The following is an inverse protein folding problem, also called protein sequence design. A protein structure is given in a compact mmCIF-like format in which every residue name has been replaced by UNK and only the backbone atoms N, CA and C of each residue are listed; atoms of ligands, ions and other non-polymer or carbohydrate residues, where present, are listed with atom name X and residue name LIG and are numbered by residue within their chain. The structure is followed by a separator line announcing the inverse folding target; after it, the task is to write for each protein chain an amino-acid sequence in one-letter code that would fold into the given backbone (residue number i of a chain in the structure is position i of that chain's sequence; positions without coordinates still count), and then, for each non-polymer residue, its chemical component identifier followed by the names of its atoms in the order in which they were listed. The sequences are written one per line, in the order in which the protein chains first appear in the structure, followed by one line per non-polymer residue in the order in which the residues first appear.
data_IF_706719452602
#
_entry.id   IF_706719452602
#
_cell.length_a   1.000
_cell.length_b   1.000
_cell.length_c   1.000
_cell.angle_alpha   90.00
_cell.angle_beta   90.00
_cell.angle_gamma   90.00
#
_symmetry.space_group_name_H-M   'P 1'
#
loop_
_entity.id
_entity.type
_entity.pdbx_description
1 polymer ?
#
# COMPACT_ATOMS: atom_id res chain seq x y z
N UNK A 1 33.11 50.63 -2.56
CA UNK A 1 31.65 50.06 -1.89
C UNK A 1 31.68 48.46 -1.61
N UNK A 2 31.38 48.35 -0.24
CA UNK A 2 31.51 46.83 0.63
C UNK A 2 30.07 46.47 0.87
N UNK A 3 30.09 45.61 0.04
CA UNK A 3 28.47 45.21 0.65
C UNK A 3 28.71 44.19 1.46
N UNK A 4 28.59 44.17 3.31
CA UNK A 4 28.08 43.42 4.21
C UNK A 4 27.03 43.00 4.28
N UNK A 5 26.89 40.92 3.72
CA UNK A 5 26.07 40.36 3.92
C UNK A 5 25.54 40.18 5.48
N UNK A 6 24.56 41.04 5.93
CA UNK A 6 24.44 40.61 7.28
C UNK A 6 22.98 39.32 7.46
N UNK A 7 23.96 38.01 7.87
CA UNK A 7 23.96 36.74 8.64
C UNK A 7 22.83 37.03 9.55
N UNK A 8 21.65 36.90 9.71
CA UNK A 8 20.81 36.56 10.66
C UNK A 8 20.87 35.36 11.14
N UNK A 9 21.51 35.07 12.19
CA UNK A 9 21.73 34.01 13.04
C UNK A 9 20.11 33.93 13.82
N UNK A 10 19.11 33.11 13.50
CA UNK A 10 18.16 32.97 14.16
C UNK A 10 18.61 31.45 15.21
N UNK A 11 18.64 32.17 16.60
CA UNK A 11 18.33 31.92 17.46
C UNK A 11 17.69 30.89 18.21
N UNK A 12 17.54 29.62 17.54
CA UNK A 12 17.14 28.74 18.26
C UNK A 12 17.10 28.67 19.69
N UNK A 13 16.46 29.59 20.41
CA UNK A 13 16.63 29.53 21.88
C UNK A 13 15.74 28.14 22.37
N UNK A 14 16.42 27.27 23.15
CA UNK A 14 15.81 25.92 23.56
C UNK A 14 14.95 26.35 24.90
N UNK A 15 13.72 26.49 24.22
CA UNK A 15 12.62 26.32 25.45
C UNK A 15 12.33 25.36 25.59
N UNK A 16 13.47 24.75 27.10
CA UNK A 16 12.63 23.92 28.09
C UNK A 16 11.51 23.92 28.36
N UNK A 17 10.07 22.90 27.70
CA UNK A 17 9.40 22.28 27.58
C UNK A 17 9.08 21.62 28.95
N UNK A 18 8.39 22.14 29.88
CA UNK A 18 7.85 21.33 31.05
C UNK A 18 7.45 20.00 30.91
N UNK A 19 7.91 18.77 31.57
CA UNK A 19 6.79 17.31 31.02
C UNK A 19 5.78 17.75 31.91
N UNK A 20 4.74 18.12 30.84
CA UNK A 20 3.01 18.03 31.41
C UNK A 20 2.55 17.59 30.04
N UNK A 21 1.80 16.55 30.47
CA UNK A 21 0.83 15.85 29.25
C UNK A 21 -0.11 16.41 28.18
N UNK A 22 -0.56 15.86 27.27
CA UNK A 22 -1.29 16.86 26.76
C UNK A 22 -1.99 16.97 27.33
N UNK A 23 -2.86 18.48 27.20
CA UNK A 23 -4.53 18.39 27.91
C UNK A 23 -6.32 17.43 27.25
N UNK A 24 -7.00 17.58 27.82
CA UNK A 24 -7.67 15.97 27.10
C UNK A 24 -8.59 17.42 26.12
N UNK A 25 -8.57 16.21 24.67
CA UNK A 25 -8.94 17.30 23.82
C UNK A 25 -10.42 17.73 24.05
N UNK A 26 -10.84 18.64 23.27
CA UNK A 26 -12.34 19.60 23.14
C UNK A 26 -13.06 18.55 22.71
N UNK A 27 -13.92 18.06 23.11
CA UNK A 27 -14.87 17.19 22.54
C UNK A 27 -15.11 15.72 23.03
N UNK A 28 -14.14 15.02 23.34
CA UNK A 28 -13.35 13.99 23.97
C UNK A 28 -13.23 12.85 22.86
N UNK A 29 -12.41 13.40 21.80
CA UNK A 29 -12.25 13.11 20.62
C UNK A 29 -10.47 12.22 20.90
N UNK A 30 -10.42 10.92 20.43
CA UNK A 30 -9.00 10.50 20.66
C UNK A 30 -8.17 10.34 19.87
N UNK A 31 -8.98 10.72 18.43
CA UNK A 31 -8.26 10.83 16.88
C UNK A 31 -8.82 12.05 16.53
N UNK A 32 -7.82 12.40 15.40
CA UNK A 32 -8.09 13.24 14.08
C UNK A 32 -8.09 12.78 13.17
N UNK A 33 -8.88 12.97 11.73
CA UNK A 33 -8.28 12.47 9.94
C UNK A 33 -7.97 14.08 9.38
N UNK A 34 -6.95 14.21 8.74
CA UNK A 34 -6.73 15.31 8.26
C UNK A 34 -7.27 16.05 7.46
N UNK A 35 -7.50 17.03 7.16
CA UNK A 35 -8.50 17.38 5.95
C UNK A 35 -7.52 18.47 4.88
N UNK A 36 -8.29 18.23 3.69
CA UNK A 36 -7.64 19.44 3.20
C UNK A 36 -7.38 20.87 3.61
N UNK A 37 -5.69 21.52 3.44
CA UNK A 37 -5.69 22.42 4.09
C UNK A 37 -5.19 22.62 5.47
N UNK A 38 -5.38 21.29 6.47
CA UNK A 38 -5.00 21.47 7.79
C UNK A 38 -3.49 21.26 8.45
N UNK A 39 -3.17 21.93 8.99
CA UNK A 39 -1.77 22.27 9.94
C UNK A 39 -1.71 21.46 11.26
N UNK A 40 -0.96 20.94 11.39
CA UNK A 40 -0.90 20.58 13.18
C UNK A 40 -0.92 21.93 14.09
N UNK A 41 -0.70 22.82 13.47
CA UNK A 41 -0.62 23.94 14.24
C UNK A 41 -2.62 24.46 14.49
N UNK A 42 -3.22 24.23 13.39
CA UNK A 42 -4.66 24.82 13.56
C UNK A 42 -5.34 23.48 14.28
N UNK A 43 -4.76 22.37 13.91
CA UNK A 43 -5.00 20.52 14.93
C UNK A 43 -5.62 21.40 16.30
N UNK A 44 -3.70 21.20 16.84
CA UNK A 44 -3.57 22.01 17.97
C UNK A 44 -4.69 23.04 18.68
N UNK A 45 -4.39 23.98 17.84
CA UNK A 45 -5.55 25.30 18.35
C UNK A 45 -7.03 24.73 18.59
N UNK A 46 -7.76 23.98 17.73
CA UNK A 46 -8.75 22.81 17.48
C UNK A 46 -9.04 21.99 18.06
N UNK A 47 -8.32 21.56 19.08
CA UNK A 47 -8.81 20.18 20.30
C UNK A 47 -7.87 20.85 21.10
N UNK A 48 -7.02 21.33 21.60
CA UNK A 48 -6.34 22.03 22.73
C UNK A 48 -6.65 23.44 22.98
N UNK A 49 -7.19 24.23 21.98
CA UNK A 49 -7.14 25.69 22.04
C UNK A 49 -5.87 26.23 22.47
N UNK A 50 -4.72 25.74 21.99
CA UNK A 50 -3.92 25.88 21.95
C UNK A 50 -3.19 25.75 21.35
N UNK A 51 -2.71 26.91 20.08
CA UNK A 51 -1.47 26.22 18.60
C UNK A 51 -0.39 25.75 19.13
N UNK A 52 0.47 26.39 20.11
CA UNK A 52 1.73 26.15 20.86
C UNK A 52 2.05 24.38 21.14
N UNK A 53 0.90 23.95 20.95
CA UNK A 53 0.82 22.84 21.19
C UNK A 53 1.36 21.54 20.47
N UNK A 54 1.43 22.19 19.19
CA UNK A 54 1.50 21.51 17.80
C UNK A 54 2.79 20.27 18.01
N UNK A 55 3.94 20.70 18.76
CA UNK A 55 5.10 19.60 18.69
C UNK A 55 4.89 18.72 19.68
N UNK A 56 4.35 18.62 20.75
CA UNK A 56 3.49 17.52 21.25
C UNK A 56 2.76 16.53 20.39
N UNK A 57 1.66 16.99 19.69
CA UNK A 57 0.55 16.62 19.09
C UNK A 57 1.63 15.64 18.15
N UNK A 58 2.55 16.00 17.26
CA UNK A 58 4.21 15.75 16.61
C UNK A 58 4.40 14.32 16.87
N UNK A 59 4.72 14.83 18.39
CA UNK A 59 5.60 13.59 19.59
C UNK A 59 5.02 12.41 19.31
N UNK A 60 3.45 12.74 19.72
CA UNK A 60 2.43 11.93 19.88
C UNK A 60 1.93 11.29 18.48
N UNK A 61 2.61 11.47 17.48
CA UNK A 61 2.23 10.85 16.00
C UNK A 61 3.67 10.89 15.40
N UNK A 62 4.59 10.02 15.90
CA UNK A 62 6.29 10.36 15.66
C UNK A 62 6.27 8.91 13.85
N UNK A 63 5.42 8.89 13.47
CA UNK A 63 5.37 8.27 12.02
C UNK A 63 5.17 9.64 11.18
N UNK A 64 5.29 11.07 11.73
CA UNK A 64 5.59 11.77 10.49
C UNK A 64 6.23 12.48 10.72
N UNK A 65 7.50 12.46 10.05
CA UNK A 65 8.76 12.81 9.62
C UNK A 65 8.78 14.06 10.07
N UNK A 66 8.25 15.08 9.01
CA UNK A 66 8.62 16.12 8.85
C UNK A 66 6.84 16.64 9.36
N UNK A 67 7.02 17.84 10.02
CA UNK A 67 5.29 18.59 11.00
C UNK A 67 4.88 19.19 9.89
N UNK A 68 5.70 19.81 8.82
CA UNK A 68 4.90 20.62 8.13
C UNK A 68 4.49 19.79 6.67
N UNK A 69 4.35 18.59 6.46
CA UNK A 69 3.96 17.87 6.00
C UNK A 69 3.12 16.93 6.12
N UNK A 70 1.80 16.99 6.89
CA UNK A 70 0.98 16.35 6.81
C UNK A 70 -0.36 16.26 5.81
N UNK A 71 -0.75 14.86 5.53
CA UNK A 71 -1.47 15.03 4.34
C UNK A 71 -2.77 14.62 4.39
N UNK A 72 -3.71 15.00 4.03
CA UNK A 72 -5.01 14.34 4.22
C UNK A 72 -5.61 13.26 4.08
N UNK A 73 -6.12 12.45 4.91
CA UNK A 73 -6.35 11.32 5.37
C UNK A 73 -5.53 10.70 6.63
N UNK A 74 -4.05 11.42 7.18
CA UNK A 74 -3.76 10.60 7.77
C UNK A 74 -4.45 10.86 9.22
N UNK A 75 -4.72 9.59 9.93
CA UNK A 75 -5.31 9.44 11.06
C UNK A 75 -4.24 9.84 12.13
N UNK A 76 -4.88 11.19 12.98
CA UNK A 76 -3.85 11.43 13.97
C UNK A 76 -4.46 11.43 15.79
N UNK A 77 -3.58 10.66 16.30
CA UNK A 77 -3.61 10.42 17.76
C UNK A 77 -3.93 11.92 18.53
N UNK A 78 -5.11 12.07 19.39
CA UNK A 78 -4.95 13.54 19.80
C UNK A 78 -4.54 13.47 21.57
N UNK A 79 -4.60 12.02 21.87
CA UNK A 79 -4.41 11.30 23.60
C UNK A 79 -2.93 10.39 23.75
N UNK A 80 -2.69 10.62 24.92
CA UNK A 80 -1.56 10.09 25.59
C UNK A 80 -1.54 8.48 25.96
N UNK A 81 -3.55 8.23 25.99
CA UNK A 81 -3.70 7.27 26.59
C UNK A 81 -3.74 6.20 25.47
N UNK A 82 -3.78 6.23 23.96
CA UNK A 82 -3.49 5.48 22.93
C UNK A 82 -2.01 5.22 22.70
N UNK A 83 -1.67 4.13 22.97
CA UNK A 83 -0.12 3.09 23.06
C UNK A 83 -0.66 2.62 21.80
N UNK A 84 -1.67 3.08 21.08
CA UNK A 84 -1.41 2.57 19.72
C UNK A 84 -2.40 3.18 18.36
N UNK A 85 -1.76 4.06 17.38
CA UNK A 85 -2.00 4.92 16.91
C UNK A 85 -3.49 4.65 15.85
N UNK A 86 -4.04 5.52 15.93
CA UNK A 86 -5.06 5.22 15.25
C UNK A 86 -6.42 4.20 14.69
N UNK A 87 -7.27 4.23 15.77
CA UNK A 87 -8.94 3.89 15.79
C UNK A 87 -9.34 3.66 17.11
N UNK A 88 -10.58 4.03 17.15
CA UNK A 88 -11.35 4.06 18.21
C UNK A 88 -11.60 2.60 18.38
N UNK A 89 -10.98 1.89 19.16
CA UNK A 89 -11.37 0.61 20.04
C UNK A 89 -12.61 1.06 20.72
N UNK A 90 -13.57 0.91 19.91
CA UNK A 90 -15.06 0.52 20.29
C UNK A 90 -14.97 -0.70 20.96
N UNK A 91 -14.88 -0.34 22.33
CA UNK A 91 -15.23 -1.53 23.75
C UNK A 91 -16.54 -2.41 23.12
N UNK A 92 -16.17 -3.37 22.51
CA UNK A 92 -17.29 -4.19 22.28
C UNK A 92 -16.86 -5.49 23.47
N UNK A 93 -17.26 -5.26 24.39
CA UNK A 93 -16.78 -6.65 25.81
C UNK A 93 -17.65 -7.88 25.21
N UNK A 94 -17.13 -8.67 24.37
CA UNK A 94 -17.20 -10.06 24.13
C UNK A 94 -16.80 -10.31 25.49
N UNK A 95 -18.04 -11.35 26.23
CA UNK A 95 -17.14 -12.11 27.60
C UNK A 95 -16.50 -13.21 26.44
N UNK A 96 -15.18 -13.12 26.11
CA UNK A 96 -14.23 -13.91 25.75
C UNK A 96 -13.95 -14.64 26.94
N UNK A 97 -14.61 -16.08 27.43
CA UNK A 97 -14.21 -16.73 28.67
C UNK A 97 -12.63 -17.18 28.44
N UNK A 98 -11.97 -16.95 29.23
CA UNK A 98 -10.67 -17.07 29.67
C UNK A 98 -10.46 -19.06 28.99
N UNK A 99 -11.29 -19.57 29.09
CA UNK A 99 -10.98 -21.06 28.47
C UNK A 99 -10.62 -21.45 27.08
N UNK A 100 -10.94 -20.50 26.14
CA UNK A 100 -10.79 -19.96 24.69
C UNK A 100 -9.06 -19.59 24.66
N UNK A 101 -8.23 -19.48 25.34
CA UNK A 101 -6.82 -18.11 24.95
C UNK A 101 -5.92 -19.83 24.98
N UNK A 102 -5.98 -21.18 25.77
CA UNK A 102 -5.20 -22.42 25.75
C UNK A 102 -4.65 -22.78 24.48
N UNK A 103 -4.88 -21.85 23.48
CA UNK A 103 -3.65 -23.06 22.08
C UNK A 103 -2.20 -21.86 22.10
N UNK A 104 -1.73 -22.13 23.05
CA UNK A 104 -0.58 -22.13 23.02
C UNK A 104 0.37 -23.05 22.23
N UNK A 105 0.57 -22.57 20.56
CA UNK A 105 1.01 -23.41 19.68
C UNK A 105 0.91 -24.02 18.70
N UNK A 106 -0.18 -23.65 17.88
CA UNK A 106 -0.64 -23.32 16.84
C UNK A 106 0.39 -22.61 15.94
N UNK A 107 0.74 -22.75 14.86
CA UNK A 107 2.01 -21.99 14.04
C UNK A 107 1.40 -20.89 13.51
N UNK A 108 1.44 -19.98 13.18
CA UNK A 108 0.64 -18.68 12.11
C UNK A 108 0.20 -19.23 11.30
N UNK A 109 -1.08 -18.65 11.03
CA UNK A 109 -1.83 -18.79 9.74
C UNK A 109 -0.94 -18.69 8.62
N UNK A 110 -0.45 -19.78 7.13
CA UNK A 110 -0.28 -19.72 5.96
C UNK A 110 -1.48 -19.56 4.93
N UNK A 111 -0.81 -18.26 4.38
CA UNK A 111 -1.84 -17.98 3.32
C UNK A 111 -0.96 -19.05 2.07
N UNK A 112 -1.59 -19.33 1.30
CA UNK A 112 -0.92 -20.04 -0.10
C UNK A 112 -1.75 -19.13 -1.03
N UNK A 113 -1.21 -18.92 -2.04
CA UNK A 113 -1.40 -17.99 -3.61
C UNK A 113 -0.87 -18.92 -4.66
N UNK A 114 -1.89 -19.76 -5.11
CA UNK A 114 -1.64 -20.53 -6.12
C UNK A 114 -1.04 -20.04 -7.14
N UNK A 115 -1.09 -18.86 -7.14
CA UNK A 115 -0.16 -18.36 -8.89
C UNK A 115 0.43 -17.37 -8.43
N UNK A 116 1.62 -17.30 -7.50
CA UNK A 116 2.59 -16.54 -7.34
C UNK A 116 2.64 -15.55 -8.55
N UNK A 117 2.98 -13.98 -8.20
CA UNK A 117 3.00 -13.04 -8.92
C UNK A 117 2.18 -12.83 -9.90
N UNK A 118 1.00 -13.14 -10.14
CA UNK A 118 -0.19 -12.99 -10.54
C UNK A 118 -0.83 -11.44 -10.44
N UNK A 119 -0.67 -11.33 -9.14
CA UNK A 119 -1.17 -10.26 -8.11
C UNK A 119 -0.83 -8.55 -8.70
N UNK A 120 0.39 -8.96 -9.20
CA UNK A 120 1.11 -7.84 -10.00
C UNK A 120 1.46 -6.78 -8.93
N UNK A 121 2.07 -5.63 -9.06
CA UNK A 121 1.99 -4.26 -8.44
C UNK A 121 2.38 -3.32 -8.68
N UNK A 122 2.39 -2.01 -7.76
CA UNK A 122 2.65 -0.89 -8.64
C UNK A 122 4.31 -0.66 -8.43
N UNK A 123 4.84 -0.01 -9.81
CA UNK A 123 6.10 0.21 -10.04
C UNK A 123 5.90 1.78 -9.65
N UNK A 124 6.85 2.68 -9.05
CA UNK A 124 7.05 4.33 -9.35
C UNK A 124 7.12 4.84 -11.32
N UNK A 125 8.44 4.05 -11.21
CA UNK A 125 8.17 4.42 -13.01
C UNK A 125 7.72 3.32 -14.31
N UNK A 126 7.75 3.35 -15.09
CA UNK A 126 7.67 2.28 -16.37
C UNK A 126 8.38 0.82 -15.97
N UNK A 127 8.07 -0.21 -15.57
CA UNK A 127 8.76 -1.01 -15.85
C UNK A 127 9.67 -1.48 -16.39
N UNK A 128 10.82 -1.24 -16.94
CA UNK A 128 11.94 -2.00 -17.62
C UNK A 128 11.96 -3.15 -18.12
N UNK A 129 11.96 -3.26 -19.45
CA UNK A 129 12.01 -4.63 -20.40
C UNK A 129 13.03 -4.67 -21.08
N UNK A 130 13.14 -6.18 -21.04
CA UNK A 130 14.57 -6.50 -22.26
C UNK A 130 14.00 -6.79 -23.58
N UNK A 131 12.52 -7.05 -23.73
CA UNK A 131 12.07 -7.37 -25.05
C UNK A 131 10.92 -7.24 -24.98
N UNK A 132 10.59 -8.17 -26.23
CA UNK A 132 8.77 -8.37 -26.16
C UNK A 132 8.35 -9.54 -26.91
N UNK A 133 7.71 -10.12 -27.15
CA UNK A 133 6.65 -11.51 -27.64
C UNK A 133 6.56 -10.42 -29.07
N UNK A 134 7.04 -10.98 -30.45
CA UNK A 134 6.52 -10.36 -31.59
C UNK A 134 5.72 -10.91 -32.14
N UNK A 135 5.62 -12.99 -32.33
CA UNK A 135 4.38 -13.61 -33.11
C UNK A 135 4.93 -14.84 -32.39
N UNK A 136 4.04 -15.93 -33.12
CA UNK A 136 4.10 -17.14 -32.31
C UNK A 136 3.85 -18.04 -33.68
N UNK A 137 4.38 -19.56 -33.72
CA UNK A 137 4.21 -20.64 -34.51
C UNK A 137 3.07 -21.46 -34.13
N UNK A 138 2.28 -21.75 -35.23
CA UNK A 138 1.50 -21.47 -36.05
C UNK A 138 1.27 -20.00 -35.81
N UNK A 139 0.83 -18.64 -36.18
CA UNK A 139 0.76 -17.22 -36.70
C UNK A 139 -1.16 -17.19 -35.34
N UNK A 140 -0.92 -16.96 -33.95
CA UNK A 140 -2.04 -16.50 -33.23
C UNK A 140 -2.23 -15.32 -33.09
N UNK A 141 -3.50 -15.04 -32.12
CA UNK A 141 -3.89 -13.19 -32.14
C UNK A 141 -3.84 -13.75 -30.02
N UNK A 142 -4.25 -14.86 -30.11
CA UNK A 142 -4.10 -15.37 -28.43
C UNK A 142 -3.41 -16.08 -28.27
N UNK A 143 -2.33 -16.37 -27.19
CA UNK A 143 -1.55 -17.15 -27.01
C UNK A 143 -1.53 -17.71 -25.57
N UNK A 144 -1.33 -18.81 -25.35
CA UNK A 144 -1.84 -19.49 -24.12
C UNK A 144 -0.61 -20.63 -23.84
N UNK A 145 -0.35 -21.28 -22.66
CA UNK A 145 0.49 -21.97 -22.28
C UNK A 145 0.64 -23.31 -23.50
N UNK A 146 2.13 -23.73 -23.78
CA UNK A 146 2.43 -24.49 -24.27
C UNK A 146 2.68 -23.91 -26.06
N UNK A 147 1.98 -22.69 -26.39
CA UNK A 147 2.74 -21.92 -27.06
C UNK A 147 4.01 -21.33 -27.60
N UNK A 148 4.32 -21.68 -28.41
CA UNK A 148 5.88 -21.11 -29.11
C UNK A 148 5.93 -19.49 -29.85
N UNK A 149 6.73 -19.36 -29.30
CA UNK A 149 6.77 -17.76 -29.36
C UNK A 149 7.81 -16.92 -29.61
N UNK A 150 8.25 -16.16 -30.70
CA UNK A 150 9.54 -15.56 -31.29
C UNK A 150 9.42 -14.11 -29.82
N UNK A 151 10.75 -13.91 -29.83
CA UNK A 151 11.08 -12.39 -29.36
C UNK A 151 12.20 -12.05 -29.66
N UNK A 152 12.24 -11.04 -29.45
CA UNK A 152 13.71 -9.84 -30.05
C UNK A 152 14.44 -9.70 -29.14
N UNK A 153 15.21 -10.74 -28.59
CA UNK A 153 16.31 -10.99 -27.55
C UNK A 153 17.02 -11.98 -28.11
N UNK A 154 18.04 -11.54 -27.76
CA UNK A 154 19.02 -12.88 -28.06
C UNK A 154 20.20 -13.04 -27.40
N UNK A 155 21.51 -13.62 -28.06
CA UNK A 155 23.17 -13.90 -27.47
C UNK A 155 23.57 -12.54 -27.46
N UNK A 156 23.15 -11.46 -28.62
CA UNK A 156 23.77 -10.10 -28.19
C UNK A 156 23.33 -9.56 -26.69
N UNK A 157 22.21 -9.54 -26.13
CA UNK A 157 21.36 -9.33 -24.98
C UNK A 157 21.64 -10.33 -23.50
N UNK A 158 22.92 -11.42 -24.20
CA UNK A 158 23.00 -12.53 -23.09
C UNK A 158 22.40 -13.46 -22.94
N UNK A 159 21.11 -13.87 -23.73
CA UNK A 159 20.38 -15.10 -23.64
C UNK A 159 20.75 -15.98 -24.34
N UNK A 160 20.21 -17.03 -23.64
CA UNK A 160 20.72 -18.67 -23.31
C UNK A 160 19.33 -19.34 -23.90
N UNK A 161 19.78 -20.97 -23.88
CA UNK A 161 18.48 -21.83 -24.04
C UNK A 161 18.19 -22.13 -22.78
N UNK A 162 17.38 -22.34 -21.90
CA UNK A 162 16.83 -22.46 -20.93
C UNK A 162 16.30 -21.31 -20.09
N UNK A 163 16.60 -19.77 -20.91
CA UNK A 163 16.65 -18.71 -19.55
C UNK A 163 14.97 -18.68 -19.35
N UNK A 164 14.38 -18.73 -18.46
CA UNK A 164 13.26 -18.38 -18.19
C UNK A 164 12.75 -16.69 -17.79
N UNK A 165 12.16 -16.37 -18.31
CA UNK A 165 11.56 -14.61 -18.35
C UNK A 165 9.88 -14.60 -18.25
N UNK A 166 9.61 -13.82 -17.23
CA UNK A 166 8.54 -13.03 -17.14
C UNK A 166 7.84 -11.82 -17.72
N UNK A 167 6.18 -12.27 -18.33
CA UNK A 167 5.57 -11.65 -19.52
C UNK A 167 4.60 -11.21 -18.61
N UNK A 168 5.08 -9.95 -18.90
CA UNK A 168 3.87 -8.73 -18.39
C UNK A 168 3.67 -7.91 -19.56
N UNK A 169 2.58 -6.66 -18.80
CA UNK A 169 2.46 -5.63 -19.04
C UNK A 169 1.83 -3.91 -18.34
N UNK A 170 2.49 -3.00 -18.54
CA UNK A 170 2.50 -1.85 -17.86
C UNK A 170 1.01 -1.23 -18.62
N UNK A 171 0.71 -0.89 -17.49
CA UNK A 171 -0.71 -0.23 -17.79
C UNK A 171 -0.88 1.37 -17.49
N UNK A 172 -1.98 1.99 -17.96
CA UNK A 172 -1.75 3.26 -17.36
C UNK A 172 -1.34 3.97 -16.37
N UNK A 173 -1.10 4.74 -15.86
CA UNK A 173 -0.48 5.52 -14.62
C UNK A 173 -1.54 5.66 -13.43
N UNK A 174 -1.43 4.90 -11.78
CA UNK A 174 -1.98 4.93 -11.35
C UNK A 174 -2.17 6.36 -10.01
N UNK A 175 -3.03 7.10 -10.07
CA UNK A 175 -3.21 8.30 -9.03
C UNK A 175 -3.56 8.13 -7.66
N UNK A 176 -3.22 8.54 -6.82
CA UNK A 176 -3.30 8.22 -5.26
C UNK A 176 -5.57 8.65 -5.49
N UNK A 177 -6.33 8.32 -5.11
CA UNK A 177 -7.60 8.43 -4.57
C UNK A 177 -7.81 9.88 -4.17
N UNK A 178 -7.18 10.13 -2.85
CA UNK A 178 -7.15 11.27 -2.10
C UNK A 178 -6.68 12.36 -2.66
N UNK A 179 -4.99 12.56 -3.15
CA UNK A 179 -3.88 13.50 -3.44
C UNK A 179 -4.00 13.49 -4.94
N UNK A 180 -4.76 12.92 -5.86
CA UNK A 180 -4.57 13.34 -7.00
C UNK A 180 -2.97 12.90 -7.56
N UNK A 181 -2.37 12.36 -6.94
CA UNK A 181 -1.15 12.54 -7.60
C UNK A 181 -0.46 11.55 -8.37
N UNK A 182 0.01 11.08 -9.29
CA UNK A 182 0.22 9.79 -9.86
C UNK A 182 1.63 9.31 -8.72
N UNK A 183 0.85 7.98 -8.40
CA UNK A 183 1.83 6.80 -7.75
C UNK A 183 3.07 6.18 -8.06
N UNK A 184 2.71 5.71 -9.40
CA UNK A 184 3.10 4.71 -10.50
C UNK A 184 2.15 4.03 -11.86
N UNK A 185 2.62 2.99 -12.10
CA UNK A 185 1.87 2.36 -12.82
C UNK A 185 1.73 0.71 -12.79
N UNK A 186 1.02 0.59 -12.62
CA UNK A 186 0.20 -0.86 -12.46
C UNK A 186 0.72 -2.16 -13.22
N UNK A 187 1.39 -3.02 -12.90
CA UNK A 187 2.20 -4.04 -13.42
C UNK A 187 1.31 -5.22 -13.21
N UNK A 188 1.02 -5.69 -14.03
CA UNK A 188 0.46 -6.85 -14.31
C UNK A 188 1.32 -8.02 -14.98
N UNK A 189 1.08 -9.20 -14.26
CA UNK A 189 2.12 -10.33 -14.77
C UNK A 189 1.32 -11.37 -15.85
N UNK A 190 1.29 -11.33 -16.67
CA UNK A 190 0.84 -12.46 -17.70
C UNK A 190 1.01 -13.93 -17.90
N UNK A 191 2.46 -14.45 -17.94
CA UNK A 191 2.77 -15.50 -17.51
C UNK A 191 4.37 -15.67 -17.51
N UNK A 192 5.06 -16.61 -18.05
CA UNK A 192 6.19 -17.11 -18.23
C UNK A 192 6.10 -17.83 -19.52
N UNK A 193 8.02 -17.31 -19.97
CA UNK A 193 8.16 -18.28 -20.88
C UNK A 193 9.81 -18.95 -21.09
N UNK A 194 9.90 -19.65 -21.35
CA UNK A 194 11.48 -20.67 -21.21
C UNK A 194 11.90 -20.55 -22.67
N UNK A 195 13.12 -20.09 -23.02
CA UNK A 195 14.12 -19.92 -24.16
C UNK A 195 13.73 -21.06 -24.54
N UNK A 196 13.63 -21.85 -25.62
CA UNK A 196 13.89 -22.82 -26.20
C UNK A 196 15.06 -22.69 -26.84
N UNK A 197 15.58 -21.69 -28.25
CA UNK A 197 16.21 -21.72 -28.60
C UNK A 197 16.93 -20.19 -29.13
N UNK A 198 17.78 -19.99 -29.57
CA UNK A 198 18.77 -18.56 -29.91
C UNK A 198 19.25 -18.45 -31.19
N UNK A 199 17.91 -17.82 -31.97
CA UNK A 199 17.95 -17.94 -33.58
C UNK A 199 18.90 -16.74 -33.88
N UNK A 200 19.83 -15.81 -33.09
CA UNK A 200 20.91 -15.12 -33.64
C UNK A 200 20.83 -13.74 -32.28
N UNK A 201 21.43 -12.93 -32.66
CA UNK A 201 21.95 -11.79 -31.91
C UNK A 201 20.73 -11.01 -31.52
N UNK A 202 19.63 -11.30 -31.96
CA UNK A 202 18.31 -10.41 -31.60
C UNK A 202 16.96 -11.18 -31.91
N UNK A 203 17.23 -12.48 -31.73
CA UNK A 203 16.23 -13.04 -31.78
C UNK A 203 16.19 -14.82 -31.28
N UNK A 204 14.78 -14.99 -30.36
CA UNK A 204 14.77 -16.48 -29.75
C UNK A 204 13.36 -16.98 -30.23
N UNK A 205 13.32 -18.38 -30.02
CA UNK A 205 12.28 -18.62 -29.75
C UNK A 205 12.18 -19.46 -28.32
N UNK A 206 10.51 -18.82 -27.86
CA UNK A 206 10.64 -19.73 -26.32
C UNK A 206 9.20 -19.76 -26.28
N UNK A 207 9.10 -21.18 -25.66
CA UNK A 207 7.98 -21.79 -24.99
C UNK A 207 7.27 -20.85 -23.70
N UNK A 208 5.57 -20.69 -24.08
CA UNK A 208 4.91 -20.37 -22.62
C UNK A 208 4.47 -21.35 -22.33
N UNK A 209 5.18 -21.08 -20.68
CA UNK A 209 5.40 -22.75 -19.67
C UNK A 209 4.33 -21.93 -18.83
N UNK A 210 4.42 -21.13 -18.38
CA UNK A 210 2.84 -20.57 -17.66
C UNK A 210 1.67 -19.41 -18.09
N UNK A 211 0.35 -19.93 -18.33
CA UNK A 211 -0.18 -18.12 -18.86
C UNK A 211 -1.48 -18.02 -17.58
N UNK A 212 -0.98 -16.77 -17.07
CA UNK A 212 -2.06 -16.60 -16.25
C UNK A 212 -3.08 -16.16 -16.49
N UNK A 213 -2.90 -14.85 -17.92
CA UNK A 213 -4.06 -14.17 -18.76
C UNK A 213 -3.75 -13.84 -20.03
N UNK A 214 -4.42 -13.82 -20.75
CA UNK A 214 -4.63 -13.85 -22.22
C UNK A 214 -2.73 -12.99 -22.60
N UNK A 215 -2.48 -13.91 -23.44
CA UNK A 215 -1.07 -12.97 -24.05
C UNK A 215 -1.28 -12.68 -25.39
N UNK A 216 -0.58 -11.64 -25.48
CA UNK A 216 -1.00 -11.20 -26.87
C UNK A 216 0.16 -10.54 -27.25
N UNK A 217 0.61 -10.74 -28.80
CA UNK A 217 1.81 -10.04 -29.51
C UNK A 217 2.09 -8.63 -28.70
N UNK A 218 3.14 -8.22 -29.13
CA UNK A 218 3.73 -6.73 -27.98
C UNK A 218 3.53 -7.13 -26.40
N UNK A 219 3.42 -8.13 -26.12
CA UNK A 219 3.65 -8.39 -24.61
C UNK A 219 5.09 -8.32 -24.42
N UNK A 220 5.69 -7.76 -23.28
CA UNK A 220 6.74 -7.41 -22.51
C UNK A 220 7.43 -8.42 -22.53
N UNK A 221 8.84 -8.75 -21.86
CA UNK A 221 8.78 -10.20 -21.35
C UNK A 221 10.44 -9.32 -20.47
N UNK A 222 11.17 -9.96 -19.40
CA UNK A 222 12.05 -9.44 -18.95
C UNK A 222 12.24 -10.69 -18.12
N UNK A 223 13.85 -10.90 -17.79
CA UNK A 223 14.22 -11.97 -17.43
C UNK A 223 13.55 -12.38 -15.41
N UNK A 224 13.36 -13.25 -15.53
CA UNK A 224 12.51 -13.82 -14.65
C UNK A 224 12.47 -13.82 -13.06
N UNK A 225 12.00 -13.15 -12.14
CA UNK A 225 12.23 -13.02 -10.74
C UNK A 225 11.35 -13.93 -9.87
N UNK A 226 11.37 -14.81 -9.07
CA UNK A 226 11.01 -15.94 -8.29
C UNK A 226 9.72 -15.41 -7.50
N UNK A 227 8.44 -15.11 -7.74
CA UNK A 227 7.82 -14.52 -6.53
C UNK A 227 7.31 -15.70 -5.48
N UNK A 228 6.63 -15.14 -4.49
CA UNK A 228 7.06 -16.10 -3.14
C UNK A 228 4.93 -16.20 -3.80
N UNK A 229 5.01 -17.76 -3.45
CA UNK A 229 3.72 -18.34 -3.24
C UNK A 229 2.69 -18.72 -1.90
N UNK A 230 4.16 -18.39 -0.41
CA UNK A 230 3.49 -18.96 0.31
C UNK A 230 3.67 -17.51 1.27
N UNK A 231 3.00 -16.91 2.20
CA UNK A 231 3.17 -15.81 2.80
C UNK A 231 2.64 -16.17 4.50
N UNK A 232 3.65 -16.30 5.30
CA UNK A 232 3.10 -16.23 6.62
C UNK A 232 2.76 -15.22 7.10
N UNK A 233 1.67 -15.20 8.54
CA UNK A 233 1.44 -14.13 9.15
C UNK A 233 2.20 -13.60 10.04
N UNK A 234 2.51 -12.34 9.87
CA UNK A 234 3.22 -11.58 10.91
C UNK A 234 2.74 -10.11 11.20
N UNK A 235 2.63 -10.19 12.74
CA UNK A 235 2.80 -8.69 13.45
C UNK A 235 3.32 -7.69 12.56
N UNK A 236 2.97 -6.12 12.32
CA UNK A 236 3.59 -4.91 12.41
C UNK A 236 4.79 -4.69 13.72
N UNK A 237 6.00 -4.60 12.73
CA UNK A 237 6.52 -3.96 14.28
C UNK A 237 6.35 -2.57 14.56
N UNK A 238 5.83 -1.65 13.83
CA UNK A 238 5.74 -0.30 14.07
C UNK A 238 4.34 0.31 13.76
N UNK A 239 3.28 1.07 14.28
CA UNK A 239 2.26 1.59 13.21
C UNK A 239 2.60 2.03 11.99
N UNK A 240 1.68 1.85 11.12
CA UNK A 240 1.70 2.27 9.93
C UNK A 240 0.15 2.19 9.18
N UNK A 241 -0.39 3.21 8.79
CA UNK A 241 -1.45 3.97 8.05
C UNK A 241 -1.52 4.44 6.75
N UNK A 242 -2.15 4.11 5.80
CA UNK A 242 -2.13 4.42 4.55
C UNK A 242 -3.67 4.14 3.85
N UNK A 243 -4.00 3.80 2.98
CA UNK A 243 -4.71 3.98 1.85
C UNK A 243 -4.96 2.63 0.86
N UNK A 244 -6.24 2.19 0.36
CA UNK A 244 -6.60 1.37 -0.68
C UNK A 244 -6.29 2.14 -2.13
N UNK A 245 -5.12 2.48 -2.30
CA UNK A 245 -5.37 3.10 -4.09
C UNK A 245 -5.67 2.45 -5.31
N UNK A 246 -5.53 1.14 -5.73
CA UNK A 246 -6.28 0.67 -6.86
C UNK A 246 -6.85 -0.88 -6.29
N UNK A 247 -6.78 -1.80 -7.46
CA UNK A 247 -7.29 -3.23 -7.40
C UNK A 247 -6.80 -3.61 -8.89
N UNK A 248 -6.79 -4.63 -8.15
CA UNK A 248 -5.82 -5.63 -9.56
C UNK A 248 -6.76 -5.57 -11.16
N UNK A 249 -8.30 -5.16 -10.65
CA UNK A 249 -9.16 -5.67 -11.64
C UNK A 249 -9.93 -4.45 -12.19
N UNK A 250 -9.13 -3.11 -11.81
CA UNK A 250 -9.54 -2.06 -11.89
C UNK A 250 -11.23 -1.88 -11.36
N UNK A 251 -11.63 -2.82 -10.82
CA UNK A 251 -12.79 -2.85 -9.49
C UNK A 251 -13.18 -1.85 -8.92
N UNK A 252 -14.45 -1.26 -8.61
CA UNK A 252 -14.56 0.14 -7.51
C UNK A 252 -15.13 -0.62 -6.14
N UNK A 253 -15.42 -1.81 -6.24
CA UNK A 253 -16.20 -2.64 -5.56
C UNK A 253 -15.30 -3.32 -5.35
N UNK A 254 -14.86 -3.87 -3.77
CA UNK A 254 -14.27 -4.86 -3.08
C UNK A 254 -14.30 -6.48 -2.33
N UNK A 255 -14.23 -7.23 -2.20
CA UNK A 255 -14.88 -8.08 -1.21
C UNK A 255 -12.91 -9.38 -0.66
N UNK A 256 -13.65 -10.36 -0.25
CA UNK A 256 -12.61 -11.02 0.17
C UNK A 256 -11.94 -11.97 -0.91
N UNK A 257 -10.74 -12.24 -1.00
CA UNK A 257 -10.20 -12.68 -2.53
C UNK A 257 -9.68 -11.60 -3.28
N UNK A 258 -10.26 -10.77 -3.52
CA UNK A 258 -9.88 -9.47 -4.35
C UNK A 258 -8.18 -8.84 -4.03
N UNK A 259 -7.53 -8.46 -5.29
CA UNK A 259 -5.93 -8.31 -5.26
C UNK A 259 -6.61 -6.74 -4.82
N UNK A 260 -5.73 -5.85 -3.92
CA UNK A 260 -5.59 -4.76 -4.06
C UNK A 260 -3.97 -3.77 -3.69
N UNK A 261 -4.17 -2.80 -4.31
CA UNK A 261 -2.34 -2.02 -4.06
C UNK A 261 -2.85 -1.42 -3.11
N UNK A 262 -1.89 -0.78 -1.67
CA UNK A 262 -2.09 0.16 -0.40
C UNK A 262 -0.53 1.29 -0.81
N UNK A 263 -0.67 2.30 -0.38
CA UNK A 263 0.24 3.25 -0.60
C UNK A 263 1.70 3.13 0.53
N UNK A 264 1.62 2.10 1.19
CA UNK A 264 2.54 1.65 1.79
C UNK A 264 3.86 0.58 1.50
N UNK A 265 4.58 0.79 1.53
CA UNK A 265 5.62 -0.82 1.40
C UNK A 265 6.99 -0.45 2.57
N UNK A 266 8.28 -0.92 1.91
CA UNK A 266 9.40 -1.64 2.55
C UNK A 266 9.64 0.02 3.26
N UNK A 267 9.45 1.34 2.92
CA UNK A 267 9.93 2.53 3.90
C UNK A 267 9.58 2.61 4.82
N UNK A 268 8.11 2.09 4.95
CA UNK A 268 7.38 2.04 6.17
C UNK A 268 7.11 0.81 7.01
N UNK A 269 8.49 -0.11 6.90
CA UNK A 269 8.85 -1.59 7.33
C UNK A 269 7.67 -2.45 7.11
N UNK A 270 6.83 -2.41 5.60
CA UNK A 270 5.51 -3.14 5.58
C UNK A 270 6.26 -4.59 4.65
N UNK A 271 6.38 -5.44 5.11
CA UNK A 271 6.59 -6.62 4.50
C UNK A 271 5.93 -7.72 4.13
N UNK A 272 5.91 -8.94 3.22
CA UNK A 272 5.06 -9.90 3.01
C UNK A 272 4.38 -10.49 4.22
N UNK A 273 3.40 -10.57 4.69
CA UNK A 273 2.94 -11.35 5.93
C UNK A 273 2.06 -10.22 6.83
N UNK A 274 2.51 -9.28 6.53
CA UNK A 274 1.98 -8.05 7.33
C UNK A 274 0.73 -8.09 7.00
N UNK A 275 -0.55 -7.77 8.18
CA UNK A 275 -1.92 -7.37 8.18
C UNK A 275 -2.59 -6.29 8.34
N UNK A 276 -3.70 -6.07 7.76
CA UNK A 276 -4.05 -4.43 7.74
C UNK A 276 -5.42 -4.77 8.27
N UNK A 277 -5.91 -3.91 9.00
CA UNK A 277 -7.09 -4.06 9.23
C UNK A 277 -7.46 -2.56 8.56
N UNK A 278 -9.05 -3.12 7.68
CA UNK A 278 -9.92 -1.86 6.47
C UNK A 278 -10.68 -0.97 7.09
N UNK A 279 -10.81 0.04 6.95
CA UNK A 279 -11.72 1.36 7.83
C UNK A 279 -12.28 1.69 6.68
N UNK A 280 -13.06 2.38 6.96
CA UNK A 280 -14.02 3.76 5.78
C UNK A 280 -13.27 4.41 6.27
N UNK A 281 -13.33 5.92 5.30
CA UNK A 281 -12.92 6.93 5.80
C UNK A 281 -14.29 7.59 6.62
N UNK A 282 -13.80 8.67 7.85
CA UNK A 282 -15.09 9.60 8.11
C UNK A 282 -15.84 10.64 7.17
N UNK A 283 -17.18 10.63 7.91
CA UNK A 283 -17.67 10.72 6.85
C UNK A 283 -18.57 12.39 7.62
N UNK A 284 -18.37 13.55 7.22
CA UNK A 284 -19.24 14.74 7.56
C UNK A 284 -20.61 14.49 6.99
N UNK A 285 -21.54 14.45 8.06
CA UNK A 285 -23.12 14.56 7.92
C UNK A 285 -23.68 15.56 8.62
N UNK A 286 -24.32 16.16 7.48
CA UNK A 286 -25.16 17.17 8.50
C UNK A 286 -26.10 16.83 9.45
N UNK A 287 -25.96 17.45 10.21
CA UNK A 287 -27.18 16.70 11.62
C UNK A 287 -28.46 17.51 10.77
N UNK A 288 -29.45 17.19 10.98
CA UNK A 288 -30.79 17.60 10.71
C UNK A 288 -31.49 18.61 11.46
N UNK A 289 -31.36 18.81 12.69
CA UNK A 289 -32.13 19.79 13.84
C UNK A 289 -30.89 20.62 13.84
N UNK A 290 -29.73 20.44 14.04
CA UNK A 290 -28.08 21.71 14.36
C UNK A 290 -27.63 22.34 13.24
N UNK A 291 -27.89 21.41 11.54
CA UNK A 291 -27.86 21.87 10.34
C UNK A 291 -26.11 21.65 10.97
N UNK A 292 -25.46 20.97 11.85
CA UNK A 292 -24.27 21.15 12.16
C UNK A 292 -23.25 19.41 11.40
N UNK A 293 -21.78 19.86 10.99
CA UNK A 293 -21.54 18.36 10.34
C UNK A 293 -21.01 17.75 11.25
N UNK A 294 -21.60 16.75 12.00
CA UNK A 294 -21.31 15.55 12.92
C UNK A 294 -20.44 14.34 12.03
N UNK A 295 -19.37 14.30 12.28
CA UNK A 295 -18.36 13.47 11.67
C UNK A 295 -18.63 11.99 12.05
N UNK A 296 -19.02 10.77 11.36
CA UNK A 296 -19.38 9.58 11.65
C UNK A 296 -17.85 9.18 12.25
N UNK A 297 -17.87 7.84 12.83
CA UNK A 297 -16.86 7.76 13.06
C UNK A 297 -15.81 6.35 11.94
N UNK A 298 -14.55 6.45 11.76
CA UNK A 298 -14.78 4.68 11.07
C UNK A 298 -15.12 4.01 11.28
N UNK A 299 -15.84 2.72 10.76
CA UNK A 299 -16.00 1.72 10.81
C UNK A 299 -14.76 0.72 10.23
N UNK A 300 -14.54 -0.61 10.62
CA UNK A 300 -14.35 -1.71 10.21
C UNK A 300 -14.78 -2.28 8.95
N UNK A 301 -14.44 -2.04 7.73
CA UNK A 301 -14.57 -3.28 6.78
C UNK A 301 -14.57 -4.72 6.21
N UNK A 302 -13.06 -4.73 6.58
CA UNK A 302 -12.38 -6.20 6.27
C UNK A 302 -11.22 -6.00 6.91
N UNK A 303 -10.13 -6.91 6.46
CA UNK A 303 -8.47 -7.22 6.61
C UNK A 303 -7.94 -7.67 5.69
N UNK A 304 -6.74 -7.36 4.89
CA UNK A 304 -5.86 -7.31 3.95
C UNK A 304 -4.80 -8.06 4.53
N UNK A 305 -3.89 -9.09 3.96
CA UNK A 305 -2.39 -9.73 4.09
C UNK A 305 -1.93 -9.08 3.00
N UNK A 306 -0.67 -8.86 3.40
CA UNK A 306 0.46 -8.79 2.06
C UNK A 306 1.00 -9.69 1.65
N UNK A 307 0.69 -9.42 0.50
CA UNK A 307 1.41 -10.45 -0.39
C UNK A 307 2.89 -10.01 -0.99
N UNK A 308 3.40 -9.05 -1.46
CA UNK A 308 3.94 -8.74 -1.82
C UNK A 308 4.91 -6.50 -1.39
N UNK A 309 5.65 -6.35 -1.52
CA UNK A 309 5.87 -4.90 -0.78
C UNK A 309 7.24 -4.79 -1.87
N UNK A 310 6.78 -3.59 -2.41
CA UNK A 310 7.80 -2.58 -3.08
C UNK A 310 8.36 -1.50 -2.34
N UNK A 311 9.20 -0.54 -2.87
CA UNK A 311 9.81 0.98 -1.58
C UNK A 311 8.73 1.13 -1.25
N UNK A 312 7.57 2.04 -1.78
CA UNK A 312 6.36 2.87 -1.13
C UNK A 312 5.14 2.05 -1.28
N UNK A 313 5.10 0.84 -2.00
CA UNK A 313 3.59 0.56 -2.32
C UNK A 313 3.42 -1.06 -1.62
N UNK A 314 2.61 -1.47 -1.44
CA UNK A 314 2.48 -3.05 -1.15
C UNK A 314 1.26 -3.57 -1.94
N UNK A 315 1.34 -4.93 -2.26
CA UNK A 315 0.09 -5.50 -2.72
C UNK A 315 -0.43 -6.50 -1.66
N UNK A 316 -1.65 -6.48 -1.66
CA UNK A 316 -2.32 -7.15 -0.53
C UNK A 316 -3.45 -7.73 -0.70
N UNK A 317 -4.12 -9.34 -0.32
CA UNK A 317 -5.15 -9.99 -0.62
C UNK A 317 -6.31 -10.18 0.36
N UNK A 318 -7.09 -9.12 -0.01
CA UNK A 318 -8.38 -9.06 1.22
C UNK A 318 -9.20 -10.35 1.92
N UNK A 319 -8.57 -10.65 2.82
CA UNK A 319 -8.84 -12.13 3.39
C UNK A 319 -10.28 -12.53 4.30
N UNK A 320 -10.93 -10.96 4.61
CA UNK A 320 -11.82 -11.08 5.08
C UNK A 320 -12.35 -9.56 4.96
N UNK A 321 -14.21 -9.52 4.72
CA UNK A 321 -14.56 -9.02 3.85
C UNK A 321 -16.11 -8.78 5.09
N UNK A 322 -16.21 -7.96 6.16
CA UNK A 322 -17.68 -7.76 6.53
C UNK A 322 -18.75 -6.65 5.82
N UNK A 323 -17.86 -6.11 5.33
CA UNK A 323 -18.88 -4.94 4.39
C UNK A 323 -18.14 -4.62 3.06
N UNK A 324 -18.58 -4.15 1.92
CA UNK A 324 -18.19 -3.35 0.59
C UNK A 324 -16.79 -2.91 1.03
N UNK A 325 -15.40 -2.67 0.47
CA UNK A 325 -14.17 -2.41 0.25
C UNK A 325 -14.19 -1.38 -0.78
N UNK A 326 -13.71 -0.08 -0.57
CA UNK A 326 -13.33 0.62 -2.16
C UNK A 326 -12.11 0.95 -1.82
N UNK A 327 -11.82 1.64 -3.03
CA UNK A 327 -10.43 2.60 -3.47
C UNK A 327 -10.92 3.46 -2.53
N UNK A 328 -9.96 3.82 -1.77
CA UNK A 328 -9.76 5.15 -0.79
C UNK A 328 -9.96 4.53 0.44
N UNK A 329 -10.55 3.57 0.78
CA UNK A 329 -10.75 3.04 2.16
C UNK A 329 -9.33 3.04 2.76
N UNK A 330 -9.23 3.34 4.38
CA UNK A 330 -8.28 3.49 5.04
C UNK A 330 -7.62 1.89 5.51
N UNK A 331 -6.35 1.76 5.48
CA UNK A 331 -5.82 0.58 6.20
C UNK A 331 -4.48 1.25 6.98
N UNK A 332 -4.68 0.44 8.20
CA UNK A 332 -3.87 0.09 9.56
C UNK A 332 -3.58 -0.91 9.57
N UNK A 333 -1.95 -0.79 9.63
CA UNK A 333 -1.16 -2.42 10.17
C UNK A 333 -1.43 -2.65 11.79
N UNK A 334 -1.65 -4.10 11.87
CA UNK A 334 -1.92 -4.59 13.00
C UNK A 334 -0.82 -5.37 13.57
N UNK A 335 -0.51 -5.28 14.87
CA UNK A 335 0.35 -4.88 15.72
C UNK A 335 0.67 -6.23 16.67
#
# INVERSE_FOLDING_TARGET
MRCRLIIAAIFIGGMAFAQGNLPEPKGGETIYVVRPGDTLWDISKRFYGNPLLWPRLWELNSFIDNPHLIYPGQVLSLTPKYEKPGIPVVKINPEIREDQLKDVGAPPPVYYYAKGGTEGFISPDEWEHMGTILSSEPPKILLGEGDIVYTNVGSSDGVESGDLFTVFRTSKPVFHPFTGRKIGYKVAIFGEIEIVDVLGGKMSTAKITNSYREITRGARIRPHEQFVNEVTIKKGAQPANGMVVASLNDQRVLGQGNIVYIDLGKERSIFPGNTFSIYTLPRGVPDPDSRKDVTIPPYRKGRLVVLNAQHNMATGLIIDSARQIEIGDLVCLDL
#
